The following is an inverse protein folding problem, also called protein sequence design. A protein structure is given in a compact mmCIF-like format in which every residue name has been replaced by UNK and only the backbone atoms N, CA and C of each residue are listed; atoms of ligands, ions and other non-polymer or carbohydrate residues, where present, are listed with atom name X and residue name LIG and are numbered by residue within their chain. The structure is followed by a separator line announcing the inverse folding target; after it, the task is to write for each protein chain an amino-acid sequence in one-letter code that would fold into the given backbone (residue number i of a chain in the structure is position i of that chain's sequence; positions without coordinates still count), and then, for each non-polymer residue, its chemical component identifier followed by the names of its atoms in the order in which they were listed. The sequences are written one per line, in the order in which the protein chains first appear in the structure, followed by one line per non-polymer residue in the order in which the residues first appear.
data_IF_818470025838
#
_entry.id   IF_818470025838
#
_cell.length_a   1.000
_cell.length_b   1.000
_cell.length_c   1.000
_cell.angle_alpha   90.00
_cell.angle_beta   90.00
_cell.angle_gamma   90.00
#
_symmetry.space_group_name_H-M   'P 1'
#
loop_
_entity.id
_entity.type
_entity.pdbx_description
1 polymer ?
#
# COMPACT_ATOMS: atom_id res chain seq x y z
N UNK A 1 -54.98 -38.03 16.35
CA UNK A 1 -54.62 -37.13 15.43
C UNK A 1 -53.40 -36.59 16.19
N UNK A 2 -52.25 -36.87 16.15
CA UNK A 2 -51.01 -36.08 16.98
C UNK A 2 -50.11 -35.17 16.11
N UNK A 3 -49.89 -34.04 16.68
CA UNK A 3 -49.23 -33.11 15.75
C UNK A 3 -47.94 -33.05 16.32
N UNK A 4 -47.26 -33.13 15.29
CA UNK A 4 -45.65 -33.15 15.30
C UNK A 4 -44.77 -31.55 15.22
N UNK A 5 -43.87 -31.10 16.65
CA UNK A 5 -43.13 -29.65 16.29
C UNK A 5 -42.08 -29.92 15.40
N UNK A 6 -42.09 -29.20 14.27
CA UNK A 6 -40.51 -28.96 13.40
C UNK A 6 -40.09 -28.19 14.34
N UNK A 7 -38.55 -28.74 15.01
CA UNK A 7 -38.08 -27.87 15.44
C UNK A 7 -36.61 -27.29 14.69
N UNK A 8 -37.03 -25.73 14.38
CA UNK A 8 -35.55 -25.52 13.10
C UNK A 8 -34.87 -25.41 14.05
N UNK A 9 -33.34 -26.22 13.88
CA UNK A 9 -32.05 -25.72 15.01
C UNK A 9 -31.50 -25.01 13.83
N UNK A 10 -31.23 -23.76 14.08
CA UNK A 10 -30.64 -22.83 13.30
C UNK A 10 -29.20 -22.65 14.49
N UNK A 11 -28.12 -23.26 13.27
CA UNK A 11 -27.21 -23.16 13.48
C UNK A 11 -26.31 -21.28 13.15
N UNK A 12 -25.78 -21.02 14.49
CA UNK A 12 -24.97 -19.96 14.69
C UNK A 12 -23.60 -20.46 14.15
N UNK A 13 -22.87 -19.88 13.10
CA UNK A 13 -21.52 -19.61 12.49
C UNK A 13 -21.57 -18.48 13.27
N UNK A 14 -20.24 -18.77 14.03
CA UNK A 14 -19.19 -17.60 15.07
C UNK A 14 -18.44 -17.12 13.71
N UNK A 15 -18.43 -16.36 13.07
CA UNK A 15 -17.07 -16.09 12.19
C UNK A 15 -16.36 -15.50 13.18
N UNK A 16 -14.96 -16.36 13.16
CA UNK A 16 -13.97 -15.64 13.28
C UNK A 16 -13.16 -14.71 12.68
N UNK A 17 -13.28 -13.62 12.92
CA UNK A 17 -12.49 -12.45 12.36
C UNK A 17 -10.60 -12.50 12.55
N UNK A 18 -10.00 -13.27 12.38
CA UNK A 18 -8.65 -13.18 12.26
C UNK A 18 -7.98 -12.39 11.78
N UNK A 19 -7.67 -11.57 12.48
CA UNK A 19 -6.59 -10.09 12.31
C UNK A 19 -5.62 -10.67 11.38
N UNK A 20 -5.16 -10.12 9.87
CA UNK A 20 -4.31 -10.66 9.20
C UNK A 20 -2.87 -10.23 9.72
N UNK A 21 -1.87 -11.25 9.81
CA UNK A 21 -0.51 -10.86 10.45
C UNK A 21 0.07 -9.81 9.99
N UNK A 22 0.40 -8.70 11.14
CA UNK A 22 0.99 -7.64 10.44
C UNK A 22 2.10 -8.01 9.71
N UNK A 23 2.63 -7.19 8.85
CA UNK A 23 3.75 -7.69 8.09
C UNK A 23 4.98 -6.73 8.84
N UNK A 24 6.17 -7.54 9.22
CA UNK A 24 7.38 -6.78 9.81
C UNK A 24 7.87 -6.41 9.02
N UNK A 25 8.47 -5.06 8.80
CA UNK A 25 9.00 -4.38 8.40
C UNK A 25 10.31 -3.61 9.06
N UNK A 26 11.20 -3.52 8.56
CA UNK A 26 12.87 -3.35 9.10
C UNK A 26 13.21 -1.92 9.20
N UNK A 27 13.01 -1.48 7.90
CA UNK A 27 12.93 0.12 7.42
C UNK A 27 14.38 -0.22 6.49
N UNK A 28 15.08 -1.64 6.27
CA UNK A 28 16.21 -1.31 5.45
C UNK A 28 15.34 -1.76 3.56
N UNK A 29 13.77 -1.52 3.80
CA UNK A 29 13.04 -1.37 2.22
C UNK A 29 13.33 -0.16 1.52
N UNK A 30 13.70 0.89 2.49
CA UNK A 30 13.85 2.45 1.75
C UNK A 30 15.38 2.85 2.09
N UNK A 31 15.56 4.01 1.71
CA UNK A 31 16.87 4.53 1.73
C UNK A 31 16.57 6.03 1.53
N UNK A 32 16.97 7.54 1.88
CA UNK A 32 16.70 8.50 1.67
C UNK A 32 15.93 8.79 1.96
N UNK A 33 14.87 8.47 3.07
CA UNK A 33 13.63 9.19 4.08
C UNK A 33 13.56 10.27 4.11
N UNK A 34 12.88 11.28 3.78
CA UNK A 34 12.82 12.48 4.56
C UNK A 34 11.55 12.97 4.76
N UNK A 35 11.34 13.90 5.55
CA UNK A 35 9.68 14.69 5.66
C UNK A 35 10.06 15.30 5.34
N UNK A 36 8.71 16.00 4.60
CA UNK A 36 9.20 17.19 3.79
C UNK A 36 7.85 18.12 4.55
N UNK A 37 6.64 17.34 4.93
CA UNK A 37 5.92 18.26 6.14
C UNK A 37 5.01 17.53 7.12
N UNK A 38 5.48 17.63 8.14
CA UNK A 38 4.73 17.07 9.41
C UNK A 38 3.35 17.28 9.55
N UNK A 39 3.14 18.90 9.43
CA UNK A 39 1.78 19.23 10.14
C UNK A 39 0.72 18.57 9.16
N UNK A 40 0.76 17.86 8.37
CA UNK A 40 0.08 16.97 7.38
C UNK A 40 -0.95 15.94 8.56
N UNK A 41 -1.70 16.05 8.33
CA UNK A 41 -2.56 14.82 9.09
C UNK A 41 -3.68 13.99 8.14
N UNK A 42 -2.76 12.81 7.25
CA UNK A 42 -3.62 11.97 6.10
C UNK A 42 -4.77 11.24 6.82
N UNK A 43 -5.55 11.57 6.12
CA UNK A 43 -6.70 10.19 6.57
C UNK A 43 -5.98 8.89 5.83
N UNK A 44 -6.06 7.93 6.54
CA UNK A 44 -5.47 6.76 7.27
C UNK A 44 -5.80 5.74 6.14
N UNK A 45 -7.66 5.76 5.68
CA UNK A 45 -8.03 5.17 4.58
C UNK A 45 -7.64 5.71 3.27
N UNK A 46 -7.90 7.03 3.28
CA UNK A 46 -7.57 7.66 2.03
C UNK A 46 -6.16 7.45 1.33
N UNK A 47 -5.32 7.44 2.49
CA UNK A 47 -3.87 6.71 2.26
C UNK A 47 -3.33 5.24 1.30
N UNK A 48 -4.21 4.47 2.01
CA UNK A 48 -4.29 3.02 2.05
C UNK A 48 -5.08 3.18 0.66
N UNK A 49 -5.97 3.78 0.35
CA UNK A 49 -6.50 3.38 -1.14
C UNK A 49 -5.20 4.19 -2.22
N UNK A 50 -4.80 5.21 -2.06
CA UNK A 50 -3.76 5.74 -2.85
C UNK A 50 -2.59 5.14 -2.92
N UNK A 51 -2.09 4.41 -1.42
CA UNK A 51 -1.02 2.94 -1.70
C UNK A 51 -1.45 1.85 -2.74
N UNK A 52 -2.76 1.77 -3.17
CA UNK A 52 -3.57 0.51 -3.55
C UNK A 52 -3.82 1.28 -5.47
N UNK A 53 -3.80 2.41 -5.23
CA UNK A 53 -4.27 3.03 -6.61
C UNK A 53 -3.02 3.22 -7.79
N UNK A 54 -1.48 3.06 -7.30
CA UNK A 54 -0.76 3.19 -8.72
C UNK A 54 -0.87 2.36 -9.23
N UNK A 55 -0.38 2.36 -10.82
CA UNK A 55 -0.49 1.92 -11.98
C UNK A 55 -2.12 1.63 -12.71
N UNK A 56 -2.83 2.36 -11.97
CA UNK A 56 -3.97 2.11 -12.75
C UNK A 56 -4.88 1.05 -11.35
N UNK A 57 -4.38 0.61 -10.34
CA UNK A 57 -4.60 -0.02 -9.37
C UNK A 57 -4.06 -1.59 -9.45
N UNK A 58 -3.42 -2.10 -8.07
CA UNK A 58 -2.89 -3.47 -7.72
C UNK A 58 -2.96 -3.78 -6.50
N UNK A 59 -4.46 -3.74 -6.38
CA UNK A 59 -5.76 -4.51 -5.95
C UNK A 59 -6.01 -5.26 -6.77
N UNK A 60 -6.95 -6.55 -5.77
CA UNK A 60 -7.42 -7.72 -6.60
C UNK A 60 -6.40 -8.76 -7.50
N UNK A 61 -6.35 -9.07 -8.10
CA UNK A 61 -6.11 -9.82 -9.00
C UNK A 61 -4.63 -9.51 -9.76
N UNK A 62 -4.43 -8.13 -9.79
CA UNK A 62 -3.44 -7.25 -10.01
C UNK A 62 -2.73 -7.23 -9.05
N UNK A 63 -1.27 -7.83 -8.87
CA UNK A 63 -1.00 -7.84 -6.66
C UNK A 63 0.83 -7.45 -7.81
N UNK A 64 0.72 -6.64 -8.86
CA UNK A 64 1.97 -6.15 -8.99
C UNK A 64 1.61 -4.98 -10.16
N UNK A 65 2.47 -3.76 -10.16
CA UNK A 65 2.58 -2.74 -10.88
C UNK A 65 3.16 -2.82 -12.49
N UNK A 66 2.08 -3.77 -13.05
CA UNK A 66 2.67 -4.31 -14.34
C UNK A 66 2.33 -3.07 -15.82
N UNK A 67 2.91 -3.89 -16.64
CA UNK A 67 2.97 -2.38 -17.73
C UNK A 67 4.32 -1.80 -17.98
N UNK A 68 4.59 -2.11 -16.97
CA UNK A 68 6.31 -0.96 -16.76
C UNK A 68 6.32 0.24 -17.50
N UNK A 69 5.58 1.18 -16.95
CA UNK A 69 6.10 2.23 -16.88
C UNK A 69 7.08 3.24 -15.97
N UNK A 70 7.24 4.44 -16.44
CA UNK A 70 8.71 5.13 -15.94
C UNK A 70 7.90 5.76 -14.59
N UNK A 71 6.62 5.97 -15.01
CA UNK A 71 6.05 6.86 -13.42
C UNK A 71 4.69 6.70 -13.34
N UNK A 72 4.21 6.21 -12.13
CA UNK A 72 2.79 6.23 -11.67
C UNK A 72 2.50 7.24 -10.44
N UNK A 73 1.23 7.06 -10.43
CA UNK A 73 0.67 7.83 -9.24
C UNK A 73 -0.39 7.36 -8.50
N UNK A 74 -0.64 7.14 -7.75
CA UNK A 74 -1.70 6.62 -6.42
C UNK A 74 -2.60 7.39 -5.81
N UNK A 75 -3.73 8.01 -6.10
CA UNK A 75 -4.41 9.30 -5.17
C UNK A 75 -5.62 8.46 -4.75
N UNK A 76 -5.59 9.07 -3.77
CA UNK A 76 -7.03 9.39 -2.70
C UNK A 76 -7.05 9.98 -2.07
N UNK A 77 -9.07 10.71 -1.44
CA UNK A 77 -8.79 11.84 -0.97
C UNK A 77 -7.54 13.03 -1.00
N UNK A 78 -6.87 13.49 0.15
CA UNK A 78 -5.70 14.20 0.03
C UNK A 78 -4.40 13.51 0.15
N UNK A 79 -4.70 12.35 -0.20
CA UNK A 79 -3.22 11.69 -0.41
C UNK A 79 -2.50 11.29 -1.85
N UNK A 80 -1.50 11.71 -2.31
CA UNK A 80 -1.46 11.40 -3.23
C UNK A 80 0.25 10.61 -3.21
N UNK A 81 0.12 9.24 -3.95
CA UNK A 81 2.16 8.98 -4.06
C UNK A 81 2.06 9.09 -5.85
N UNK A 82 3.08 9.54 -5.36
CA UNK A 82 4.18 9.45 -7.08
C UNK A 82 5.22 8.94 -6.98
N UNK A 83 5.78 7.61 -8.12
CA UNK A 83 6.38 6.93 -8.38
C UNK A 83 7.55 6.90 -9.98
N UNK A 84 8.79 7.07 -9.23
CA UNK A 84 9.31 7.13 -10.65
C UNK A 84 10.41 5.75 -10.55
N UNK A 85 10.93 5.49 -11.63
CA UNK A 85 11.81 4.20 -11.98
C UNK A 85 13.12 5.51 -11.46
N UNK A 86 14.30 5.09 -10.94
CA UNK A 86 15.11 6.09 -11.14
C UNK A 86 16.54 6.17 -12.23
N UNK A 87 16.82 4.49 -12.43
CA UNK A 87 17.67 4.32 -13.25
C UNK A 87 16.79 4.88 -14.84
N UNK A 88 17.87 5.40 -15.82
CA UNK A 88 17.73 5.54 -17.01
C UNK A 88 17.13 4.56 -17.62
N UNK A 89 15.95 5.09 -18.59
CA UNK A 89 15.63 3.61 -19.52
C UNK A 89 15.09 2.63 -19.05
N UNK A 90 15.09 2.72 -17.45
CA UNK A 90 14.02 1.26 -16.56
C UNK A 90 12.66 1.70 -16.19
N UNK A 91 12.03 1.11 -15.67
CA UNK A 91 10.67 0.77 -15.86
C UNK A 91 10.26 0.52 -14.21
N UNK A 92 9.12 0.62 -13.72
CA UNK A 92 8.70 0.37 -12.47
C UNK A 92 8.14 -1.30 -12.62
N UNK A 93 8.24 -1.85 -11.50
CA UNK A 93 8.15 -3.71 -11.57
C UNK A 93 8.15 -3.98 -10.40
N UNK A 94 7.31 -3.43 -9.66
CA UNK A 94 6.98 -3.29 -8.32
C UNK A 94 5.82 -4.13 -7.83
N UNK A 95 5.69 -5.08 -6.75
CA UNK A 95 4.80 -6.01 -6.43
C UNK A 95 4.23 -5.74 -5.16
N UNK A 96 2.64 -5.43 -4.96
CA UNK A 96 2.07 -5.12 -3.99
C UNK A 96 2.61 -5.15 -2.08
N UNK A 97 2.82 -6.48 -2.18
CA UNK A 97 3.72 -6.96 -0.94
C UNK A 97 5.17 -6.23 -0.66
N UNK A 98 5.75 -5.76 -1.77
CA UNK A 98 6.97 -4.51 -1.29
C UNK A 98 6.91 -3.22 -1.49
N UNK A 99 5.67 -2.95 -2.27
CA UNK A 99 5.51 -1.47 -2.43
C UNK A 99 4.79 -1.00 -0.73
N UNK A 100 3.76 -1.83 -0.18
CA UNK A 100 3.18 -1.59 0.63
C UNK A 100 4.35 -1.52 2.21
N UNK A 101 5.61 -2.78 2.16
CA UNK A 101 6.53 -2.60 2.85
C UNK A 101 7.58 -1.20 2.54
N UNK A 102 7.81 -0.29 1.58
CA UNK A 102 8.84 0.48 1.69
C UNK A 102 7.76 1.85 2.26
N UNK A 103 6.63 1.72 1.96
CA UNK A 103 5.71 3.07 2.51
C UNK A 103 5.68 2.75 3.86
N UNK A 104 5.27 1.58 4.49
CA UNK A 104 5.62 1.47 6.34
C UNK A 104 7.15 1.80 6.55
N UNK A 105 8.46 1.30 6.04
CA UNK A 105 9.61 1.90 6.08
C UNK A 105 9.72 3.17 6.27
N UNK A 106 9.47 3.78 5.24
CA UNK A 106 9.22 5.03 5.50
C UNK A 106 8.81 5.62 6.32
N UNK A 107 7.67 5.59 6.74
CA UNK A 107 6.75 6.02 7.66
C UNK A 107 7.25 5.50 9.24
N UNK A 108 8.16 4.60 9.30
CA UNK A 108 9.11 4.38 10.46
C UNK A 108 9.98 5.73 10.94
N UNK A 109 10.27 6.41 9.75
CA UNK A 109 11.17 7.87 10.48
C UNK A 109 9.82 8.67 10.08
N UNK A 110 9.05 8.89 9.51
CA UNK A 110 8.05 10.06 8.95
C UNK A 110 6.94 9.40 9.18
N UNK A 111 6.54 9.52 10.55
CA UNK A 111 4.68 8.53 11.28
C UNK A 111 3.73 9.46 11.06
N UNK A 112 3.62 10.85 10.36
CA UNK A 112 2.80 11.85 10.09
C UNK A 112 3.48 12.43 8.52
N UNK A 113 2.81 13.32 8.25
CA UNK A 113 2.79 13.89 7.66
C UNK A 113 3.71 13.81 6.19
N UNK A 114 3.99 14.50 5.05
CA UNK A 114 4.05 14.31 4.07
C UNK A 114 5.37 13.49 3.56
N UNK A 115 6.51 12.81 2.86
CA UNK A 115 7.51 12.39 2.68
C UNK A 115 8.29 12.40 1.30
N UNK A 116 9.49 11.99 0.77
CA UNK A 116 9.95 11.34 -0.04
C UNK A 116 11.09 10.39 0.51
N UNK A 117 11.43 9.22 -0.55
CA UNK A 117 11.92 8.15 -0.23
C UNK A 117 12.31 7.44 -1.18
N UNK A 118 13.08 6.78 -1.10
CA UNK A 118 13.55 5.43 -2.03
C UNK A 118 13.70 3.73 -1.63
N UNK A 119 12.71 3.42 -2.53
CA UNK A 119 12.34 2.05 -2.44
C UNK A 119 13.62 1.06 -3.14
N UNK A 120 13.98 0.42 -2.29
CA UNK A 120 15.39 -0.41 -2.50
C UNK A 120 14.36 -1.44 -3.90
N UNK A 121 15.01 -1.87 -4.71
CA UNK A 121 14.70 -2.23 -5.92
C UNK A 121 13.15 -2.22 -6.75
N UNK A 122 12.34 -2.62 -6.76
CA UNK A 122 11.12 -2.62 -7.71
C UNK A 122 11.34 -1.57 -9.08
N UNK A 123 12.41 -1.08 -9.64
CA UNK A 123 12.31 -1.20 -11.17
C UNK A 123 12.73 -2.25 -11.84
N UNK A 124 13.05 -2.20 -13.01
CA UNK A 124 13.05 -3.28 -14.18
C UNK A 124 14.91 -3.39 -13.97
N UNK A 125 15.73 -2.15 -13.77
CA UNK A 125 17.07 -1.93 -13.15
C UNK A 125 17.07 -0.84 -11.97
N UNK A 126 17.94 -1.25 -10.80
CA UNK A 126 17.90 -0.16 -9.95
C UNK A 126 16.53 -0.28 -8.90
N UNK A 127 15.92 1.12 -8.81
CA UNK A 127 15.06 1.40 -7.36
C UNK A 127 14.38 2.56 -8.33
N UNK A 128 13.07 2.97 -7.06
CA UNK A 128 12.02 3.71 -7.18
C UNK A 128 11.85 4.76 -6.38
N UNK A 129 12.10 6.01 -6.70
CA UNK A 129 11.89 6.48 -5.90
C UNK A 129 10.41 7.19 -5.82
N UNK A 130 10.00 7.57 -4.50
CA UNK A 130 8.60 7.65 -4.50
C UNK A 130 8.42 9.00 -3.06
N UNK A 131 7.24 9.46 -3.06
CA UNK A 131 6.76 10.40 -2.46
C UNK A 131 5.00 9.91 -2.16
N UNK A 132 4.96 10.56 -0.81
CA UNK A 132 3.81 10.84 -0.45
C UNK A 132 3.57 12.58 -0.25
N UNK A 133 2.75 12.89 -0.67
CA UNK A 133 1.67 14.60 -0.62
C UNK A 133 0.57 14.67 -0.27
N UNK A 134 -0.01 15.88 -0.23
CA UNK A 134 -1.31 16.30 -0.33
C UNK A 134 -1.48 16.66 -1.99
N UNK A 135 -2.31 16.51 -2.48
CA UNK A 135 -2.67 16.16 -3.60
C UNK A 135 -3.15 17.12 -4.39
#
# INVERSE_FOLDING_TARGET
MYIQPSIFLSALVFGIAGALPQQVVSGNEVTGTQCTDTSIAFNTHDTNVAILGICGGIAGTIQKCGGSPSSTTGQSGTSLFTLNALTAGSTINISKGRWERCVKAAQLTCPTGSFTSTCIGGATVGDVGFSLAEA
#
